data_IF_155188153159
#
_entry.id   IF_155188153159
#
_cell.length_a   1.000
_cell.length_b   1.000
_cell.length_c   1.000
_cell.angle_alpha   90.00
_cell.angle_beta   90.00
_cell.angle_gamma   90.00
#
_symmetry.space_group_name_H-M   'P 1'
#
loop_
_entity.id
_entity.type
_entity.pdbx_description
1 polymer ?
#
# COMPACT_ATOMS: atom_id res chain seq x y z
N UNK A 1 2.54 -2.48 13.13
CA UNK A 1 2.00 -3.45 13.38
C UNK A 1 2.21 -4.09 11.87
N UNK A 2 2.91 -5.73 12.41
CA UNK A 2 3.52 -6.06 11.02
C UNK A 2 3.22 -5.87 9.59
N UNK A 3 3.80 -5.04 8.74
CA UNK A 3 3.25 -5.03 7.02
C UNK A 3 2.54 -6.21 7.41
N UNK A 4 1.12 -6.00 6.60
CA UNK A 4 -0.22 -6.85 6.08
C UNK A 4 -0.36 -7.17 4.85
N UNK A 5 -0.32 -8.77 4.31
CA UNK A 5 -0.86 -8.76 2.85
C UNK A 5 -1.72 -8.95 2.62
N UNK A 6 -2.47 -8.69 2.00
CA UNK A 6 -3.65 -8.81 1.04
C UNK A 6 -3.71 -9.70 -0.29
N UNK A 7 -4.30 -10.47 0.11
CA UNK A 7 -5.01 -11.08 -1.52
C UNK A 7 -6.28 -11.88 -1.74
N UNK A 8 -7.11 -11.53 -0.84
CA UNK A 8 -8.87 -11.18 -1.01
C UNK A 8 -9.00 -9.48 -1.41
N UNK A 9 -9.48 -9.17 -2.43
CA UNK A 9 -10.04 -7.75 -3.09
C UNK A 9 -11.14 -7.64 -1.96
N UNK A 10 -11.47 -8.26 -1.55
CA UNK A 10 -12.52 -7.66 -0.16
C UNK A 10 -11.71 -6.49 0.90
N UNK A 11 -10.71 -7.37 0.97
CA UNK A 11 -10.07 -6.86 2.38
C UNK A 11 -9.46 -5.84 1.94
N UNK A 12 -8.88 -5.36 0.89
CA UNK A 12 -8.53 -3.53 0.33
C UNK A 12 -9.35 -3.17 0.59
N UNK A 13 -11.16 -3.24 0.45
CA UNK A 13 -11.69 -2.10 0.89
C UNK A 13 -12.30 -1.97 2.30
N UNK A 14 -11.93 -2.88 3.13
CA UNK A 14 -11.72 -3.07 4.56
C UNK A 14 -10.25 -1.85 5.16
N UNK A 15 -9.47 -2.53 4.35
CA UNK A 15 -7.73 -1.15 5.11
C UNK A 15 -8.01 -0.09 4.92
N UNK A 16 -8.87 0.34 3.80
CA UNK A 16 -9.27 1.44 2.90
C UNK A 16 -10.02 2.22 3.82
N UNK A 17 -11.21 1.78 4.54
CA UNK A 17 -12.38 2.22 5.41
C UNK A 17 -12.51 1.97 6.47
N UNK A 18 -11.07 1.26 7.14
CA UNK A 18 -11.08 0.92 7.95
C UNK A 18 -11.22 1.68 9.10
N UNK A 19 -11.86 0.98 10.73
CA UNK A 19 -12.13 2.19 11.31
C UNK A 19 -10.89 3.18 12.23
N UNK A 20 -10.01 3.04 11.88
CA UNK A 20 -8.34 3.81 12.50
C UNK A 20 -8.60 5.19 11.78
N UNK A 21 -8.48 6.32 12.24
CA UNK A 21 -8.32 7.55 12.20
C UNK A 21 -7.13 7.42 10.94
N UNK A 22 -6.31 6.45 10.84
CA UNK A 22 -4.67 6.40 10.50
C UNK A 22 -5.19 6.74 8.65
N UNK A 23 -3.60 6.99 8.37
CA UNK A 23 -3.59 7.34 7.27
C UNK A 23 -2.95 5.92 6.64
N UNK A 24 -3.52 5.18 5.38
CA UNK A 24 -3.35 3.85 5.13
C UNK A 24 -2.68 3.86 3.37
N UNK A 25 -1.30 2.87 3.28
CA UNK A 25 -0.51 3.35 1.99
C UNK A 25 -1.01 1.26 1.88
N UNK A 26 -1.32 1.24 0.61
CA UNK A 26 -1.31 0.10 -0.26
C UNK A 26 -0.31 0.16 -1.38
N UNK A 27 0.03 -1.12 -1.01
CA UNK A 27 1.24 -1.27 -2.39
C UNK A 27 0.62 -2.55 -3.11
N UNK A 28 -0.17 -1.94 -4.28
CA UNK A 28 -0.54 -2.91 -5.36
C UNK A 28 0.44 -4.16 -6.41
N UNK A 29 0.94 -4.92 -5.64
CA UNK A 29 1.88 -5.78 -6.44
C UNK A 29 1.44 -6.45 -7.58
N UNK A 30 2.32 -6.96 -8.96
CA UNK A 30 1.94 -7.66 -9.58
C UNK A 30 2.84 -8.83 -9.68
N UNK A 31 1.64 -10.07 -9.41
CA UNK A 31 2.40 -11.10 -9.58
C UNK A 31 2.85 -11.83 -10.48
N UNK A 32 2.71 -10.96 -11.83
CA UNK A 32 3.36 -11.61 -12.64
C UNK A 32 4.84 -11.11 -13.05
N UNK A 33 5.18 -10.18 -12.08
CA UNK A 33 6.59 -9.85 -12.14
C UNK A 33 7.57 -10.23 -11.23
N UNK A 34 6.66 -10.83 -10.23
CA UNK A 34 7.40 -12.35 -9.27
C UNK A 34 6.65 -12.46 -8.46
N UNK A 35 7.05 -13.80 -7.47
CA UNK A 35 6.54 -14.09 -6.46
C UNK A 35 6.34 -12.82 -4.96
N UNK A 36 7.00 -11.82 -5.12
CA UNK A 36 7.10 -10.89 -3.89
C UNK A 36 7.90 -9.94 -4.42
N UNK A 37 7.21 -8.72 -3.97
CA UNK A 37 7.93 -7.48 -4.18
C UNK A 37 8.96 -6.98 -3.85
N UNK A 38 9.99 -6.35 -4.45
CA UNK A 38 11.44 -5.63 -4.02
C UNK A 38 10.88 -4.52 -3.03
N UNK A 39 9.92 -3.73 -2.97
CA UNK A 39 10.07 -2.75 -1.97
C UNK A 39 9.73 -3.81 -0.19
N UNK A 40 9.24 -4.95 -0.25
CA UNK A 40 9.02 -5.48 0.96
C UNK A 40 9.99 -5.49 2.07
N UNK A 41 10.97 -5.13 2.20
CA UNK A 41 12.33 -4.84 2.80
C UNK A 41 12.20 -3.20 3.41
N UNK A 42 11.59 -2.19 2.52
CA UNK A 42 10.95 -0.82 2.66
C UNK A 42 10.10 -0.77 3.22
N UNK A 43 8.97 -1.64 2.97
CA UNK A 43 7.78 -1.56 3.89
C UNK A 43 8.12 -1.86 5.30
N UNK A 44 8.60 -3.02 5.44
CA UNK A 44 8.95 -3.49 6.84
C UNK A 44 9.54 -2.43 7.84
N UNK A 45 10.72 -2.13 6.93
CA UNK A 45 11.50 -0.76 8.08
C UNK A 45 10.87 0.77 8.21
N UNK A 46 9.73 0.56 7.29
CA UNK A 46 8.43 1.69 7.46
C UNK A 46 7.84 1.49 8.74
N UNK A 47 7.23 0.35 8.80
CA UNK A 47 6.56 -0.23 9.67
C UNK A 47 7.25 -0.19 11.08
N UNK A 48 8.22 -1.12 11.13
CA UNK A 48 9.21 -0.55 12.60
C UNK A 48 9.66 1.08 12.98
N UNK A 49 9.20 1.76 11.67
CA UNK A 49 9.84 3.49 12.36
C UNK A 49 8.48 4.14 12.61
N UNK A 50 7.09 3.94 11.67
CA UNK A 50 6.03 4.67 11.72
C UNK A 50 4.63 3.82 11.70
N UNK A 51 4.88 2.52 11.94
CA UNK A 51 3.66 1.93 11.93
C UNK A 51 2.78 2.12 12.64
N UNK A 52 3.08 2.85 14.13
CA UNK A 52 1.94 3.30 14.71
C UNK A 52 1.00 4.34 14.50
N UNK A 53 1.44 5.15 13.62
CA UNK A 53 0.67 5.98 13.42
C UNK A 53 0.44 5.79 11.33
N UNK A 54 0.96 5.07 10.72
CA UNK A 54 0.50 4.82 9.36
C UNK A 54 -0.10 3.15 9.28
N UNK A 55 -0.94 3.37 8.46
CA UNK A 55 -1.26 1.52 8.33
C UNK A 55 -0.65 0.76 7.21
N UNK A 56 0.01 0.00 6.82
CA UNK A 56 0.56 -0.47 5.74
C UNK A 56 0.55 -1.93 5.33
N UNK A 57 -0.15 -2.03 4.08
CA UNK A 57 -1.01 -3.15 3.56
C UNK A 57 -0.22 -3.45 1.90
N UNK A 58 -0.12 -4.86 1.73
CA UNK A 58 0.44 -5.20 0.27
C UNK A 58 -0.02 -6.21 -0.35
N UNK A 59 -0.74 -5.92 -1.37
CA UNK A 59 -1.45 -6.49 -2.04
C UNK A 59 -1.04 -7.37 -3.44
N UNK A 60 -1.04 -8.85 -3.12
CA UNK A 60 -0.24 -9.38 -3.67
C UNK A 60 -1.03 -10.08 -4.92
N UNK A 61 -2.76 -10.13 -5.16
CA UNK A 61 -3.01 -10.80 -5.61
C UNK A 61 -3.55 -10.23 -7.08
N UNK A 62 -2.55 -9.48 -7.38
CA UNK A 62 -2.88 -8.61 -8.48
C UNK A 62 -4.43 -7.49 -8.58
N UNK A 63 -5.28 -7.72 -7.81
CA UNK A 63 -6.37 -6.79 -7.78
C UNK A 63 -5.32 -5.09 -7.41
N UNK A 64 -6.55 -4.29 -7.95
CA UNK A 64 -6.04 -2.93 -7.91
C UNK A 64 -7.22 -2.38 -7.52
N UNK A 65 -7.70 -1.41 -6.55
CA UNK A 65 -8.94 -0.74 -6.25
C UNK A 65 -9.23 0.60 -7.32
N UNK A 66 -10.67 0.65 -7.50
CA UNK A 66 -11.04 1.44 -8.88
C UNK A 66 -10.73 2.74 -8.05
N UNK A 67 -10.53 4.00 -8.26
CA UNK A 67 -10.59 4.03 -10.44
C UNK A 67 -9.20 3.38 -10.97
N UNK A 68 -8.48 3.13 -10.33
CA UNK A 68 -7.17 2.44 -11.39
C UNK A 68 -7.41 1.20 -11.97
N UNK A 69 -6.46 1.15 -13.00
CA UNK A 69 -6.49 -0.30 -13.83
C UNK A 69 -5.16 -1.12 -13.67
N UNK A 70 -5.51 -2.44 -14.08
CA UNK A 70 -4.60 -3.48 -13.81
C UNK A 70 -3.38 -3.19 -14.61
N UNK A 71 -2.90 -2.18 -15.72
CA UNK A 71 -1.93 -1.82 -16.21
C UNK A 71 -0.67 -1.10 -15.22
N UNK A 72 -1.44 0.07 -14.33
CA UNK A 72 -1.02 1.01 -13.45
C UNK A 72 -0.02 -0.35 -12.24
N UNK A 73 -0.58 -0.94 -12.77
CA UNK A 73 0.75 -2.15 -11.40
C UNK A 73 2.08 -1.98 -11.74
N UNK A 74 2.84 -2.19 -10.80
CA UNK A 74 2.92 -2.10 -9.55
C UNK A 74 2.53 -0.86 -8.77
N UNK A 75 1.94 -0.74 -8.45
CA UNK A 75 1.24 1.11 -7.65
C UNK A 75 1.55 1.05 -6.34
N UNK A 76 1.67 2.26 -5.32
CA UNK A 76 1.41 2.60 -3.96
C UNK A 76 0.77 3.34 -3.81
N UNK A 77 -0.31 3.42 -2.98
CA UNK A 77 -1.61 4.48 -3.30
C UNK A 77 -1.27 4.81 -1.60
N UNK A 78 -1.70 5.74 -1.03
CA UNK A 78 -1.64 6.74 0.37
C UNK A 78 -3.45 7.07 0.19
N UNK A 79 -3.97 6.32 1.57
CA UNK A 79 -5.87 6.64 1.77
C UNK A 79 -5.89 7.12 2.60
N UNK A 80 -6.53 8.51 2.89
CA UNK A 80 -6.48 9.21 3.98
C UNK A 80 -8.64 9.15 4.46
N UNK A 81 -8.99 8.93 5.53
CA UNK A 81 -10.40 8.65 5.68
C UNK A 81 -11.24 8.29 4.46
N UNK A 82 -10.57 6.71 4.39
CA UNK A 82 -11.14 6.13 2.81
C UNK A 82 -11.36 6.62 1.61
N UNK A 83 -10.06 7.90 1.64
CA UNK A 83 -9.99 8.19 0.15
C UNK A 83 -8.69 8.23 -0.49
N UNK A 84 -8.57 8.07 -1.18
CA UNK A 84 -6.80 8.08 -1.98
C UNK A 84 -6.87 10.01 -1.83
N UNK A 85 -5.40 9.87 -1.30
CA UNK A 85 -4.37 11.37 -1.26
C UNK A 85 -3.83 11.59 -2.74
N UNK A 86 -2.71 10.45 -2.78
CA UNK A 86 -1.96 10.40 -3.79
C UNK A 86 -1.43 9.06 -4.01
N UNK A 87 -0.51 8.90 -5.12
CA UNK A 87 0.08 7.78 -5.67
C UNK A 87 1.22 8.14 -5.91
N UNK A 88 1.87 6.78 -6.14
CA UNK A 88 3.26 6.54 -6.45
C UNK A 88 3.44 5.16 -7.45
N UNK A 89 4.04 5.71 -8.65
CA UNK A 89 4.63 4.12 -9.52
C UNK A 89 5.41 3.91 -8.95
N UNK A 90 6.13 2.97 -9.28
CA UNK A 90 6.97 1.55 -8.93
C UNK A 90 8.53 1.94 -9.16
N UNK A 91 9.17 2.98 -8.16
CA UNK A 91 9.75 4.03 -8.17
C UNK A 91 10.52 3.75 -6.50
N UNK A 92 11.37 3.44 -6.17
CA UNK A 92 11.85 3.91 -4.61
C UNK A 92 11.39 5.02 -3.93
N UNK A 93 12.19 6.11 -4.56
CA UNK A 93 12.36 7.43 -3.88
C UNK A 93 11.09 7.72 -4.06
N UNK A 94 10.06 7.20 -5.14
CA UNK A 94 8.80 7.81 -4.63
C UNK A 94 7.98 7.56 -3.73
N UNK A 95 7.95 6.10 -3.64
CA UNK A 95 7.03 4.98 -2.56
C UNK A 95 7.82 5.43 -1.02
N UNK A 96 9.03 6.14 -1.16
CA UNK A 96 9.62 6.44 0.08
C UNK A 96 8.88 7.69 0.39
N UNK A 97 9.08 8.63 -0.42
CA UNK A 97 8.66 10.08 -0.43
C UNK A 97 7.12 9.84 -0.14
N UNK A 98 6.23 8.79 -0.96
CA UNK A 98 5.22 8.42 -0.23
C UNK A 98 4.83 8.24 1.31
N UNK A 99 5.61 7.31 1.33
CA UNK A 99 5.24 6.58 3.06
C UNK A 99 5.82 7.45 4.37
N UNK A 100 7.00 8.30 3.73
CA UNK A 100 7.08 10.09 4.83
C UNK A 100 6.21 10.71 4.68
N UNK A 101 5.25 10.93 3.43
CA UNK A 101 4.20 12.17 3.74
C UNK A 101 3.00 11.75 4.36
N UNK A 102 2.70 10.15 4.77
CA UNK A 102 1.53 9.76 5.19
C UNK A 102 1.62 10.18 7.47
N UNK A 103 2.59 10.61 7.60
CA UNK A 103 3.40 10.98 8.62
C UNK A 103 3.19 12.59 9.08
#
# INVERSE_FOLDING_TARGET
MPVQFIRDPHQVGEAISGSDLKPTIIHYWNPAMGDESPFLSMFHDADEQIGSQVSLYVVESGFINPPHSTDELPLTALYDNGKEKQTAPFHPDLVQDLINQAV
#
